data_IF_969521052459
#
_entry.id   IF_969521052459
#
_cell.length_a   1.000
_cell.length_b   1.000
_cell.length_c   1.000
_cell.angle_alpha   90.00
_cell.angle_beta   90.00
_cell.angle_gamma   90.00
#
_symmetry.space_group_name_H-M   'P 1'
#
loop_
_entity.id
_entity.type
_entity.pdbx_description
1 polymer ?
#
# COMPACT_ATOMS: atom_id res chain seq x y z
N UNK A 1 4.86 -0.26 -2.21
CA UNK A 1 6.42 -0.06 -2.48
C UNK A 1 6.86 0.68 -1.03
N UNK A 2 7.51 0.52 -0.35
CA UNK A 2 8.72 1.11 0.54
C UNK A 2 8.99 2.26 -0.27
N UNK A 3 8.97 3.60 0.53
CA UNK A 3 10.11 4.62 -0.27
C UNK A 3 11.56 4.55 -0.02
N UNK A 4 12.69 4.77 -0.51
CA UNK A 4 14.03 4.36 -0.53
C UNK A 4 14.20 5.24 0.60
N UNK A 5 14.84 4.36 1.88
CA UNK A 5 14.66 4.05 3.46
C UNK A 5 15.87 4.47 3.55
N UNK A 6 16.97 3.76 2.51
CA UNK A 6 18.23 3.85 3.10
C UNK A 6 18.56 5.84 3.05
N UNK A 7 18.05 6.46 1.83
CA UNK A 7 18.31 7.91 1.98
C UNK A 7 17.52 8.77 2.67
N UNK A 8 16.00 8.58 2.82
CA UNK A 8 15.69 9.08 4.12
C UNK A 8 16.58 8.89 5.26
N UNK A 9 16.36 7.69 5.86
CA UNK A 9 17.50 7.15 7.13
C UNK A 9 18.66 8.22 7.16
N UNK A 10 19.69 8.06 5.95
CA UNK A 10 20.85 8.70 6.22
C UNK A 10 20.47 10.15 6.37
N UNK A 11 19.66 11.02 5.83
CA UNK A 11 19.63 12.37 5.93
C UNK A 11 18.75 12.51 7.49
N UNK A 12 17.81 11.67 7.68
CA UNK A 12 17.24 11.90 9.20
C UNK A 12 18.27 11.72 10.45
N UNK A 13 19.04 10.80 10.55
CA UNK A 13 20.13 10.71 11.09
C UNK A 13 21.08 11.64 11.61
N UNK A 14 21.57 12.09 9.70
CA UNK A 14 22.93 13.84 10.06
C UNK A 14 21.83 14.81 10.55
N UNK A 15 20.32 14.74 10.18
CA UNK A 15 19.71 16.07 11.02
C UNK A 15 19.13 16.31 12.46
N UNK A 16 19.10 14.82 12.69
CA UNK A 16 18.65 14.37 13.94
C UNK A 16 16.76 14.33 14.09
N UNK A 17 16.53 13.99 12.83
CA UNK A 17 14.75 14.11 12.58
C UNK A 17 14.41 12.49 12.76
N UNK A 18 13.27 12.62 13.57
CA UNK A 18 12.71 10.85 13.64
C UNK A 18 11.93 10.94 12.63
N UNK A 19 11.99 9.33 12.28
CA UNK A 19 11.39 9.16 10.76
C UNK A 19 10.32 8.07 11.45
N UNK A 20 8.80 8.73 10.66
CA UNK A 20 7.80 7.97 10.93
C UNK A 20 7.77 7.09 9.06
N UNK A 21 7.55 6.17 9.53
CA UNK A 21 7.02 5.20 8.57
C UNK A 21 5.75 5.12 8.57
N UNK A 22 5.06 5.90 7.13
CA UNK A 22 3.57 5.53 6.88
C UNK A 22 3.27 4.09 6.38
N UNK A 23 3.53 2.48 7.36
CA UNK A 23 3.41 1.77 5.75
C UNK A 23 1.73 1.21 5.64
N UNK A 24 0.85 1.78 5.92
CA UNK A 24 -0.45 1.96 5.62
C UNK A 24 -1.41 0.49 4.63
N UNK A 25 0.07 1.09 3.76
CA UNK A 25 -0.01 0.52 1.95
C UNK A 25 0.98 -0.62 1.63
N UNK A 26 2.11 -0.69 2.35
CA UNK A 26 2.96 -1.84 2.60
C UNK A 26 3.27 -2.81 3.31
N UNK A 27 2.08 -3.54 3.83
CA UNK A 27 2.41 -4.22 4.90
C UNK A 27 2.61 -5.46 4.03
N UNK A 28 3.94 -6.45 4.85
CA UNK A 28 4.36 -7.79 3.92
C UNK A 28 5.26 -7.22 2.77
N UNK A 29 5.51 -5.75 2.59
CA UNK A 29 6.77 -5.49 1.86
C UNK A 29 8.25 -5.61 2.68
N UNK A 30 9.16 -5.42 1.35
CA UNK A 30 10.44 -5.68 2.32
C UNK A 30 11.26 -4.77 1.58
N UNK A 31 12.37 -3.95 2.40
CA UNK A 31 14.13 -2.71 1.86
C UNK A 31 14.96 -3.54 2.39
N UNK A 32 15.31 -3.93 1.55
CA UNK A 32 16.30 -5.36 1.49
C UNK A 32 15.96 -6.56 2.64
N UNK A 33 16.69 -6.84 3.83
CA UNK A 33 15.90 -7.70 4.95
C UNK A 33 15.34 -7.10 5.79
N UNK A 34 15.00 -5.72 5.83
CA UNK A 34 14.43 -4.83 6.86
C UNK A 34 12.81 -5.10 6.12
N UNK A 35 11.34 -5.53 7.50
CA UNK A 35 10.19 -5.47 6.69
C UNK A 35 9.68 -3.95 6.52
N UNK A 36 8.91 -3.83 6.02
CA UNK A 36 7.88 -2.74 6.20
C UNK A 36 6.87 -2.58 7.69
N UNK A 37 7.22 -1.99 8.58
CA UNK A 37 6.31 -1.66 9.63
C UNK A 37 8.27 -1.53 10.56
N UNK A 38 9.40 -1.79 9.75
CA UNK A 38 10.01 -1.57 11.12
C UNK A 38 11.76 -0.54 10.18
N UNK A 39 11.25 -0.08 9.72
CA UNK A 39 11.74 1.38 9.06
C UNK A 39 12.15 2.37 9.03
N UNK A 40 10.93 3.06 10.22
CA UNK A 40 10.98 4.02 10.82
C UNK A 40 11.77 3.96 12.70
N UNK A 41 11.69 5.05 13.14
CA UNK A 41 11.59 5.22 14.84
C UNK A 41 10.13 5.11 15.72
N UNK A 42 9.18 5.14 14.39
CA UNK A 42 7.83 4.76 14.54
C UNK A 42 7.28 4.08 13.45
N UNK A 43 6.31 3.27 13.36
CA UNK A 43 5.69 2.83 12.03
C UNK A 43 4.38 3.11 12.20
N UNK A 44 3.32 2.87 11.63
CA UNK A 44 1.89 2.65 11.44
C UNK A 44 1.75 1.52 10.17
N UNK A 45 0.50 0.90 10.59
CA UNK A 45 -0.26 -0.07 9.79
C UNK A 45 -1.41 0.48 10.29
N UNK A 46 -2.29 0.18 8.52
CA UNK A 46 -3.55 0.01 8.97
C UNK A 46 -4.41 -1.40 8.07
N UNK A 47 -5.78 -1.20 9.02
CA UNK A 47 -6.71 -2.88 8.75
C UNK A 47 -7.89 -2.08 8.15
N UNK A 48 -7.81 -1.42 7.74
CA UNK A 48 -8.67 -1.07 7.31
C UNK A 48 -9.31 -2.01 6.01
N UNK A 49 -10.45 -2.31 5.36
CA UNK A 49 -11.34 -3.39 4.81
C UNK A 49 -10.09 -3.70 3.65
N UNK A 50 -9.90 -2.56 2.89
CA UNK A 50 -8.90 -2.93 1.75
C UNK A 50 -7.72 -2.85 1.57
N UNK A 51 -7.27 -3.32 3.01
CA UNK A 51 -5.90 -3.44 2.77
C UNK A 51 -5.14 -4.89 2.78
N UNK A 52 -4.21 -5.27 2.97
CA UNK A 52 -3.50 -6.38 2.63
C UNK A 52 -3.94 -7.36 3.85
N UNK A 53 -4.57 -6.91 5.27
CA UNK A 53 -4.43 -7.36 6.28
C UNK A 53 -5.55 -6.74 6.78
N UNK A 54 -6.89 -7.17 6.08
CA UNK A 54 -7.91 -6.12 6.66
C UNK A 54 -9.09 -6.84 7.80
N UNK A 55 -9.46 -5.68 8.45
CA UNK A 55 -10.36 -6.21 9.62
C UNK A 55 -11.44 -6.12 9.02
N UNK A 56 -12.83 -6.35 9.87
CA UNK A 56 -14.49 -6.41 9.57
C UNK A 56 -14.53 -5.10 9.62
N UNK A 57 -13.56 -4.43 10.41
CA UNK A 57 -14.00 -2.12 9.75
C UNK A 57 -13.10 -1.88 10.03
N UNK A 58 -12.86 -0.33 10.77
CA UNK A 58 -11.75 0.14 11.02
C UNK A 58 -10.74 -0.26 11.69
N UNK A 59 -9.15 -0.01 11.67
CA UNK A 59 -8.04 -0.47 13.10
C UNK A 59 -7.13 -0.17 11.94
N UNK A 60 -5.94 0.00 12.82
CA UNK A 60 -4.37 0.27 13.04
C UNK A 60 -3.63 -0.41 14.17
N UNK A 61 -2.52 -0.04 13.73
CA UNK A 61 -1.58 -0.23 14.52
C UNK A 61 -0.16 0.29 14.18
N UNK A 62 0.36 0.83 15.66
CA UNK A 62 1.68 1.82 15.42
C UNK A 62 2.74 0.41 16.34
N UNK A 63 3.79 0.82 15.54
CA UNK A 63 5.14 -0.15 15.86
C UNK A 63 6.39 0.46 16.39
N UNK A 64 7.00 0.49 17.51
CA UNK A 64 8.03 1.08 17.83
C UNK A 64 8.90 0.49 18.85
N UNK A 65 10.59 0.53 18.54
CA UNK A 65 11.12 -0.22 19.42
C UNK A 65 11.87 0.46 20.68
N UNK A 66 10.88 1.97 20.92
CA UNK A 66 11.30 3.49 21.96
C UNK A 66 10.08 3.18 22.14
N UNK A 67 10.33 2.78 24.26
CA UNK A 67 9.70 2.81 25.33
C UNK A 67 8.70 4.03 25.76
N UNK A 68 9.66 5.27 25.50
CA UNK A 68 8.79 6.62 25.36
C UNK A 68 8.09 6.65 24.69
N UNK A 69 7.95 6.18 23.39
CA UNK A 69 6.85 6.63 22.12
C UNK A 69 5.34 5.66 22.86
N UNK A 70 6.21 4.72 22.90
CA UNK A 70 4.87 3.62 23.18
C UNK A 70 4.22 3.44 24.35
N UNK A 71 4.28 4.58 25.52
CA UNK A 71 3.77 4.66 26.51
C UNK A 71 3.28 6.00 26.37
N UNK A 72 3.58 6.81 24.98
CA UNK A 72 2.85 8.05 25.15
C UNK A 72 1.81 7.46 24.03
N UNK A 73 1.99 6.49 23.49
CA UNK A 73 0.61 6.41 22.51
C UNK A 73 -0.47 5.64 23.16
N UNK A 74 0.24 4.65 24.13
CA UNK A 74 -0.59 3.53 25.08
C UNK A 74 -1.27 5.00 26.17
N UNK A 75 -0.83 6.11 26.16
CA UNK A 75 -2.25 6.61 27.17
C UNK A 75 -2.70 7.78 25.84
N UNK A 76 -2.16 7.76 24.81
CA UNK A 76 -2.95 9.17 23.72
C UNK A 76 -4.54 7.79 23.24
N UNK A 77 -4.12 6.72 23.06
CA UNK A 77 -5.36 6.00 22.22
C UNK A 77 -6.50 5.86 23.67
N UNK A 78 -6.12 5.95 24.78
CA UNK A 78 -7.15 5.58 26.46
C UNK A 78 -7.55 7.23 26.72
N UNK A 79 -7.96 8.22 26.20
CA UNK A 79 -8.14 9.54 26.83
C UNK A 79 -7.30 10.07 27.50
N UNK A 80 -5.59 9.62 27.06
CA UNK A 80 -4.19 10.51 27.55
C UNK A 80 -4.54 10.13 28.85
N UNK A 81 -5.35 9.60 29.35
CA UNK A 81 -4.72 8.26 31.17
C UNK A 81 -4.03 7.61 31.43
N UNK A 82 -3.17 8.36 32.45
CA UNK A 82 -1.77 7.88 32.71
C UNK A 82 -0.79 8.77 31.70
N UNK A 83 -0.79 9.63 31.05
CA UNK A 83 0.38 10.56 30.64
C UNK A 83 0.31 11.67 31.22
N UNK A 84 1.77 12.38 30.64
CA UNK A 84 2.23 13.80 31.15
C UNK A 84 0.72 14.56 30.62
N UNK A 85 0.12 14.55 29.28
CA UNK A 85 -0.85 15.27 28.32
C UNK A 85 -2.16 15.18 29.10
N UNK A 86 -3.01 15.86 29.95
CA UNK A 86 -4.14 15.32 30.05
C UNK A 86 -5.26 15.28 28.90
N UNK A 87 -4.98 14.97 27.47
CA UNK A 87 -5.93 14.69 26.65
C UNK A 87 -5.24 13.33 25.77
N UNK A 88 -6.46 13.02 24.74
CA UNK A 88 -6.31 11.67 24.33
C UNK A 88 -7.23 11.50 23.55
N UNK A 89 -7.27 10.36 22.70
CA UNK A 89 -8.50 9.46 21.82
C UNK A 89 -9.00 8.71 22.50
N UNK A 90 -10.24 8.33 22.15
CA UNK A 90 -11.05 6.64 22.04
C UNK A 90 -10.19 6.11 20.73
N UNK A 91 -9.17 5.61 21.00
CA UNK A 91 -8.60 4.45 19.73
C UNK A 91 -8.17 3.31 19.95
N UNK A 92 -9.18 2.59 20.22
CA UNK A 92 -9.04 1.49 20.89
C UNK A 92 -10.28 0.07 19.70
N UNK A 93 -9.02 -0.54 18.61
CA UNK A 93 -9.93 -1.56 17.85
C UNK A 93 -10.49 -2.28 18.72
N UNK A 94 -11.53 -3.12 18.28
CA UNK A 94 -12.48 -4.05 19.18
C UNK A 94 -12.13 -5.10 19.43
N UNK A 95 -12.32 -6.10 20.36
CA UNK A 95 -11.56 -7.05 20.35
C UNK A 95 -11.76 -8.29 19.42
N UNK A 96 -13.06 -8.43 18.49
CA UNK A 96 -14.14 -8.97 17.41
C UNK A 96 -12.92 -8.74 16.56
N UNK A 97 -12.68 -7.62 16.24
CA UNK A 97 -11.75 -6.99 14.92
C UNK A 97 -9.99 -7.65 15.33
N UNK A 98 -9.58 -7.58 16.30
CA UNK A 98 -8.56 -8.16 16.78
C UNK A 98 -8.16 -9.68 16.90
N UNK A 99 -9.46 -10.34 17.27
CA UNK A 99 -9.36 -11.56 17.24
C UNK A 99 -9.58 -12.34 15.58
N UNK A 100 -10.15 -11.55 15.25
CA UNK A 100 -9.89 -11.95 13.25
C UNK A 100 -8.40 -11.74 12.57
N UNK A 101 -8.06 -10.51 13.30
CA UNK A 101 -6.50 -10.10 12.42
C UNK A 101 -5.79 -11.24 13.39
N UNK A 102 -5.82 -11.74 14.28
CA UNK A 102 -4.92 -12.91 14.68
C UNK A 102 -5.13 -13.91 13.73
N UNK A 103 -6.13 -14.44 13.48
CA UNK A 103 -6.66 -15.58 12.89
C UNK A 103 -6.14 -15.02 11.44
N UNK A 104 -5.91 -13.91 10.81
CA UNK A 104 -5.45 -13.35 9.32
C UNK A 104 -3.91 -13.52 9.07
N UNK A 105 -3.18 -12.84 10.39
CA UNK A 105 -1.80 -12.86 10.49
C UNK A 105 -1.35 -14.78 10.83
N UNK A 106 -1.83 -15.39 10.72
CA UNK A 106 -1.16 -16.63 10.92
C UNK A 106 -1.66 -16.82 9.22
N UNK A 107 -2.03 -16.82 8.37
CA UNK A 107 -2.54 -16.95 7.24
C UNK A 107 -1.67 -15.86 6.57
N UNK A 108 -1.22 -15.05 6.84
CA UNK A 108 -0.58 -13.71 5.68
C UNK A 108 0.76 -13.81 5.38
N UNK A 109 1.48 -14.58 5.41
CA UNK A 109 2.61 -14.86 4.11
C UNK A 109 2.19 -15.91 3.55
N UNK A 110 1.04 -17.11 3.44
CA UNK A 110 0.84 -17.64 2.61
C UNK A 110 -0.32 -16.59 1.74
N UNK A 111 -0.95 -15.62 2.36
CA UNK A 111 -1.38 -14.64 1.52
C UNK A 111 -0.61 -13.66 0.43
N UNK A 112 0.52 -13.27 1.26
CA UNK A 112 1.46 -12.67 0.25
C UNK A 112 2.03 -13.10 -1.06
N UNK A 113 2.47 -14.81 -0.53
CA UNK A 113 2.98 -15.54 -1.57
C UNK A 113 1.97 -15.33 -2.85
N UNK A 114 0.46 -15.55 -2.52
CA UNK A 114 -0.33 -15.67 -3.55
C UNK A 114 -0.58 -14.19 -4.13
N UNK A 115 -0.40 -13.12 -3.83
CA UNK A 115 -0.67 -12.02 -4.37
C UNK A 115 0.92 -11.60 -5.26
N UNK A 116 1.85 -12.30 -4.99
CA UNK A 116 3.13 -11.70 -5.63
C UNK A 116 2.91 -12.92 -6.86
N UNK A 117 3.00 -14.46 -6.66
CA UNK A 117 2.52 -14.41 -8.11
C UNK A 117 1.48 -14.40 -8.97
N UNK A 118 0.38 -13.25 -8.61
CA UNK A 118 -0.48 -12.68 -9.37
C UNK A 118 0.15 -11.88 -10.49
N UNK A 119 1.34 -11.21 -9.35
CA UNK A 119 1.65 -9.46 -9.88
C UNK A 119 2.63 -10.11 -10.84
N UNK A 120 3.29 -11.26 -10.70
CA UNK A 120 4.45 -12.25 -11.81
C UNK A 120 4.49 -12.45 -13.09
N UNK A 121 2.70 -13.11 -12.65
CA UNK A 121 1.81 -13.38 -14.12
C UNK A 121 1.45 -12.33 -14.83
N UNK A 122 1.18 -11.26 -13.77
CA UNK A 122 0.88 -9.69 -14.77
C UNK A 122 1.94 -9.33 -15.29
N UNK A 123 3.08 -9.43 -15.11
CA UNK A 123 4.12 -8.48 -15.72
C UNK A 123 5.14 -9.51 -16.62
N UNK A 124 4.49 -11.07 -16.53
CA UNK A 124 4.95 -11.97 -17.63
C UNK A 124 4.13 -11.85 -19.04
N UNK A 125 2.78 -11.40 -18.73
CA UNK A 125 1.75 -11.45 -19.41
C UNK A 125 1.89 -9.87 -20.51
N UNK A 126 2.27 -8.76 -20.28
CA UNK A 126 2.02 -7.42 -19.97
C UNK A 126 3.25 -6.79 -20.11
N UNK A 127 4.73 -7.94 -21.09
CA UNK A 127 5.47 -6.72 -20.68
C UNK A 127 6.25 -5.33 -21.48
N UNK A 128 5.50 -5.34 -22.42
CA UNK A 128 4.92 -3.90 -23.09
C UNK A 128 4.52 -2.87 -22.26
N UNK A 129 3.94 -2.71 -21.25
CA UNK A 129 3.58 -2.03 -20.16
C UNK A 129 4.22 -1.41 -18.87
N UNK A 130 4.19 -0.18 -18.44
CA UNK A 130 5.10 0.28 -17.65
C UNK A 130 4.21 -0.17 -17.06
N UNK A 131 5.37 -0.48 -15.55
CA UNK A 131 4.05 -0.53 -14.10
C UNK A 131 5.01 0.47 -13.36
N UNK A 132 4.30 0.74 -11.61
CA UNK A 132 4.95 1.49 -10.74
C UNK A 132 6.25 0.40 -10.13
N UNK A 133 6.69 0.34 -10.12
CA UNK A 133 7.86 -0.82 -9.82
C UNK A 133 8.62 -0.02 -8.30
N UNK A 134 8.87 -1.12 -7.70
CA UNK A 134 9.49 -1.12 -6.43
C UNK A 134 10.80 -0.32 -7.25
N UNK A 135 12.00 0.03 -6.13
CA UNK A 135 13.77 0.04 -6.20
C UNK A 135 13.99 -1.66 -6.06
N UNK A 136 15.27 -1.20 -6.43
CA UNK A 136 16.04 -2.76 -6.90
C UNK A 136 16.24 -3.26 -5.38
N UNK A 137 16.30 -3.03 -4.21
CA UNK A 137 16.35 -3.09 -3.18
C UNK A 137 15.32 -3.29 -2.35
N UNK A 138 13.59 -3.02 -2.95
CA UNK A 138 12.66 -2.97 -2.69
C UNK A 138 11.97 -4.04 -3.02
N UNK A 139 10.78 -5.10 -2.17
CA UNK A 139 9.70 -5.68 -2.79
C UNK A 139 8.53 -5.72 -2.41
N UNK A 140 7.72 -5.08 -3.51
CA UNK A 140 6.50 -4.67 -2.98
C UNK A 140 5.64 -5.85 -2.26
N UNK A 141 4.95 -5.31 -1.66
CA UNK A 141 3.59 -6.17 -0.96
C UNK A 141 2.21 -6.28 -1.66
N UNK A 142 2.72 -5.65 -3.06
CA UNK A 142 1.21 -5.88 -3.94
C UNK A 142 0.06 -5.24 -3.61
N UNK A 143 -0.58 -4.49 -2.81
CA UNK A 143 -1.30 -3.99 -2.03
C UNK A 143 -1.97 -3.55 -3.28
N UNK A 144 -1.76 -2.67 -4.21
CA UNK A 144 -2.19 -2.57 -5.63
C UNK A 144 -1.15 -3.08 -6.57
N UNK A 145 -1.70 -2.97 -7.93
CA UNK A 145 -0.81 -3.27 -8.82
C UNK A 145 -1.24 -2.62 -10.17
N UNK A 146 -0.37 -1.31 -10.58
CA UNK A 146 -0.39 -0.39 -11.31
C UNK A 146 0.19 0.20 -12.22
N UNK A 147 -0.51 0.07 -13.36
CA UNK A 147 0.07 -0.19 -14.75
C UNK A 147 -0.42 1.43 -14.90
N UNK A 148 0.54 1.87 -15.93
CA UNK A 148 0.73 3.31 -16.72
C UNK A 148 0.33 3.11 -18.30
N UNK A 149 -0.69 4.03 -18.67
CA UNK A 149 -1.29 3.97 -20.14
C UNK A 149 -1.73 5.15 -20.14
N UNK A 150 -1.00 5.75 -21.35
CA UNK A 150 -1.51 7.05 -21.63
C UNK A 150 -3.45 7.86 -22.49
N UNK A 151 -3.77 6.50 -22.19
CA UNK A 151 -5.50 6.25 -22.75
C UNK A 151 -5.90 5.85 -21.36
N UNK A 152 -5.65 5.85 -20.38
CA UNK A 152 -6.14 5.31 -19.10
C UNK A 152 -7.24 5.30 -18.69
N UNK A 153 -8.23 6.30 -19.29
CA UNK A 153 -9.69 6.61 -18.97
C UNK A 153 -10.35 5.80 -19.58
N UNK A 154 -10.04 5.77 -20.87
CA UNK A 154 -10.56 4.57 -22.57
C UNK A 154 -10.52 3.43 -22.20
N UNK A 155 -9.39 3.08 -20.96
CA UNK A 155 -8.91 1.46 -21.01
C UNK A 155 -9.74 1.26 -19.61
N UNK A 156 -10.37 2.46 -18.75
CA UNK A 156 -10.90 1.95 -17.61
C UNK A 156 -12.29 1.25 -18.19
N UNK A 157 -13.16 2.22 -19.16
CA UNK A 157 -14.45 2.42 -19.57
C UNK A 157 -14.52 0.85 -20.37
N UNK A 158 -13.49 0.22 -21.59
CA UNK A 158 -13.27 -0.87 -22.12
C UNK A 158 -13.30 -1.87 -21.01
N UNK A 159 -12.77 -1.81 -20.13
CA UNK A 159 -12.76 -3.04 -19.47
C UNK A 159 -13.76 -3.36 -18.54
N UNK A 160 -14.27 -2.10 -17.88
CA UNK A 160 -15.55 -2.25 -17.29
C UNK A 160 -16.68 -2.78 -18.55
N UNK A 161 -16.40 -2.77 -19.90
CA UNK A 161 -17.76 -3.17 -20.54
C UNK A 161 -17.29 -5.14 -20.70
N UNK A 162 -15.92 -5.05 -20.50
CA UNK A 162 -15.67 -6.73 -20.24
C UNK A 162 -16.01 -7.34 -18.62
N UNK A 163 -16.82 -6.27 -18.10
CA UNK A 163 -16.83 -7.13 -16.46
C UNK A 163 -15.59 -6.99 -15.76
N UNK A 164 -14.32 -6.02 -15.86
CA UNK A 164 -13.23 -6.50 -15.52
C UNK A 164 -13.55 -4.52 -14.57
N UNK A 165 -13.63 -4.75 -12.87
CA UNK A 165 -13.67 -3.63 -12.62
C UNK A 165 -12.08 -2.93 -12.26
N UNK A 166 -11.64 -1.56 -12.39
CA UNK A 166 -10.57 -1.38 -12.07
C UNK A 166 -10.94 0.10 -11.32
N UNK A 167 -9.54 0.50 -10.54
CA UNK A 167 -9.51 2.06 -9.71
C UNK A 167 -8.59 2.91 -10.41
N UNK A 168 -8.93 4.14 -10.40
CA UNK A 168 -7.63 4.97 -10.30
C UNK A 168 -7.52 5.57 -8.74
N UNK A 169 -5.74 5.16 -8.57
CA UNK A 169 -5.38 5.24 -7.11
C UNK A 169 -4.36 6.40 -7.50
N UNK A 170 -3.99 7.68 -7.82
CA UNK A 170 -5.38 8.95 -7.44
C UNK A 170 -5.30 9.31 -8.38
N UNK A 171 -6.52 10.17 -8.79
CA UNK A 171 -6.95 10.80 -10.38
C UNK A 171 -5.85 12.09 -10.16
N UNK A 172 -5.52 12.90 -8.87
CA UNK A 172 -4.81 14.13 -8.45
C UNK A 172 -3.76 13.79 -7.92
N UNK A 173 -2.54 14.82 -7.73
CA UNK A 173 -1.85 14.91 -6.89
C UNK A 173 -2.51 16.29 -5.90
N UNK A 174 -1.51 15.65 -4.64
CA UNK A 174 -2.04 16.84 -3.22
C UNK A 174 -2.11 18.00 -3.85
N UNK A 175 -0.85 18.20 -4.34
CA UNK A 175 -1.39 20.11 -4.16
C UNK A 175 -1.85 20.47 -5.85
N UNK A 176 -3.31 20.65 -5.78
CA UNK A 176 -3.75 20.52 -6.88
C UNK A 176 -3.85 22.33 -7.21
N UNK A 177 -2.96 23.34 -6.49
CA UNK A 177 -3.30 24.78 -6.73
C UNK A 177 -2.31 24.75 -8.22
N UNK A 178 -1.04 24.55 -7.71
CA UNK A 178 0.36 24.73 -8.54
C UNK A 178 0.36 23.11 -9.24
N UNK A 179 0.13 23.61 -10.20
CA UNK A 179 -0.30 22.75 -11.64
C UNK A 179 0.87 23.16 -12.54
N UNK A 180 1.90 21.91 -13.16
CA UNK A 180 3.10 21.80 -13.64
C UNK A 180 4.11 21.66 -12.39
N UNK A 181 3.77 21.85 -10.93
CA UNK A 181 4.82 21.87 -10.01
C UNK A 181 5.66 20.70 -9.99
N UNK A 182 4.60 19.51 -10.10
CA UNK A 182 5.24 18.76 -9.48
C UNK A 182 4.99 17.53 -11.17
N UNK A 183 5.57 17.94 -12.22
CA UNK A 183 5.31 17.27 -13.31
C UNK A 183 5.46 15.57 -13.32
N UNK A 184 6.59 14.73 -12.82
CA UNK A 184 6.21 13.62 -12.63
C UNK A 184 5.35 12.89 -11.41
N UNK A 185 4.69 13.72 -10.69
CA UNK A 185 3.03 13.07 -9.79
C UNK A 185 2.00 13.50 -10.90
N UNK A 186 1.72 14.34 -11.50
CA UNK A 186 0.67 14.28 -12.19
C UNK A 186 0.98 13.22 -13.52
N UNK A 187 2.26 13.52 -13.98
CA UNK A 187 1.61 12.36 -15.41
C UNK A 187 1.29 10.92 -14.65
N UNK A 188 2.08 10.36 -13.68
CA UNK A 188 1.18 9.44 -12.49
C UNK A 188 0.06 9.27 -12.62
N UNK A 189 -0.43 10.11 -12.01
CA UNK A 189 -1.56 10.46 -11.81
C UNK A 189 -2.58 10.17 -12.95
N UNK A 190 -2.00 10.53 -14.05
CA UNK A 190 -2.91 10.70 -15.71
C UNK A 190 -2.92 9.43 -16.10
N UNK A 191 -2.01 8.76 -15.94
CA UNK A 191 -1.79 7.21 -16.59
C UNK A 191 -1.92 5.92 -15.76
N UNK A 192 -2.38 5.91 -13.79
CA UNK A 192 -1.73 4.83 -13.13
C UNK A 192 -3.71 4.42 -13.79
N UNK A 193 -3.42 3.60 -13.62
CA UNK A 193 -4.78 2.72 -13.56
C UNK A 193 -4.36 1.43 -12.53
N UNK A 194 -4.98 1.16 -11.38
CA UNK A 194 -5.26 -0.30 -10.95
C UNK A 194 -6.04 -1.35 -11.46
N UNK A 195 -5.26 -2.51 -11.64
CA UNK A 195 -5.95 -3.55 -11.58
C UNK A 195 -6.26 -4.45 -11.00
N UNK A 196 -7.02 -5.31 -11.09
CA UNK A 196 -7.55 -6.70 -9.65
C UNK A 196 -6.33 -6.87 -9.51
N UNK A 197 -6.39 -6.85 -7.84
CA UNK A 197 -4.74 -7.70 -7.07
C UNK A 197 -5.22 -8.15 -5.77
N UNK A 198 -6.01 -9.67 -5.52
CA UNK A 198 -6.03 -10.01 -4.26
C UNK A 198 -5.94 -11.30 -4.13
N UNK A 199 -5.49 -12.21 -3.11
CA UNK A 199 -4.71 -13.34 -2.81
C UNK A 199 -6.00 -15.15 -3.58
N UNK A 200 -6.97 -14.57 -4.06
CA UNK A 200 -8.04 -15.59 -4.47
C UNK A 200 -8.22 -15.70 -6.30
N UNK A 201 -7.91 -14.52 -6.36
CA UNK A 201 -7.92 -13.58 -7.90
C UNK A 201 -7.30 -14.96 -8.96
N UNK A 202 -8.53 -16.15 -9.58
CA UNK A 202 -7.43 -17.09 -10.68
C UNK A 202 -6.11 -16.74 -11.18
N UNK A 203 -5.80 -17.54 -11.73
CA UNK A 203 -4.22 -17.08 -12.76
C UNK A 203 -5.21 -17.18 -13.93
N UNK A 204 -6.38 -18.22 -14.59
CA UNK A 204 -7.29 -17.73 -15.67
C UNK A 204 -7.68 -16.44 -16.34
N UNK A 205 -8.13 -16.15 -14.66
CA UNK A 205 -8.88 -14.54 -14.72
C UNK A 205 -7.53 -13.39 -14.83
N UNK A 206 -6.29 -13.73 -14.45
CA UNK A 206 -5.04 -12.61 -14.48
C UNK A 206 -5.12 -12.92 -16.02
N UNK A 207 -5.05 -14.03 -16.89
CA UNK A 207 -5.00 -14.01 -18.24
C UNK A 207 -5.96 -13.09 -19.32
N UNK A 208 -7.14 -13.56 -18.86
CA UNK A 208 -8.31 -12.52 -19.33
C UNK A 208 -8.03 -11.39 -19.44
N UNK A 209 -7.78 -10.59 -18.11
CA UNK A 209 -7.53 -9.31 -18.13
C UNK A 209 -6.23 -8.91 -18.66
N UNK A 210 -5.26 -9.44 -18.95
CA UNK A 210 -4.34 -9.57 -20.00
C UNK A 210 -4.29 -9.20 -21.45
N UNK A 211 -5.47 -9.99 -21.32
CA UNK A 211 -5.93 -10.19 -23.18
C UNK A 211 -6.82 -9.49 -23.42
N UNK A 212 -7.67 -8.88 -22.49
CA UNK A 212 -8.65 -7.69 -22.66
C UNK A 212 -7.46 -6.58 -22.69
N UNK A 213 -6.61 -6.36 -22.02
CA UNK A 213 -5.69 -5.21 -22.17
C UNK A 213 -5.13 -4.99 -23.42
N UNK A 214 -4.47 -6.18 -23.86
CA UNK A 214 -4.06 -6.22 -25.05
C UNK A 214 -5.01 -5.88 -26.23
N UNK A 215 -6.21 -6.62 -26.05
CA UNK A 215 -7.58 -6.55 -27.38
C UNK A 215 -7.14 -4.37 -27.71
N UNK A 216 -7.48 -4.48 -26.27
CA UNK A 216 -7.28 -2.59 -26.41
C UNK A 216 -6.10 -1.29 -26.74
N UNK A 217 -4.69 -2.31 -26.76
CA UNK A 217 -4.28 -1.40 -26.85
C UNK A 217 -3.52 -1.51 -28.19
N UNK A 218 -3.87 -2.88 -29.12
CA UNK A 218 -3.73 -3.14 -30.31
C UNK A 218 -4.29 -2.34 -31.12
N UNK A 219 -5.82 -2.19 -30.87
CA UNK A 219 -6.67 -1.60 -31.38
C UNK A 219 -6.41 -0.32 -31.71
#
# INVERSE_FOLDING_TARGET
NPADYNRLRTYCDKHRIPLIEDAAQSQGAMHGKTPSGALGDVSVFSFDPMKNMPSFGTGGMVLTDSKDIYDSVMSLRRHGISGKDNYGYNSLISEDHASQLLLLLDKFDRLQRMRKKIAKRYKKNMTELSFVCADENTESSYHKFVVLVNRRDDLQSFLRTKGIETKIHYPKTLDTENIGKYPSAENICAKALSLPIYPHLKISEVDYICDKIKEFIYV
#
